data_IF_442859303364
#
_entry.id   IF_442859303364
#
_cell.length_a   1.000
_cell.length_b   1.000
_cell.length_c   1.000
_cell.angle_alpha   90.00
_cell.angle_beta   90.00
_cell.angle_gamma   90.00
#
_symmetry.space_group_name_H-M   'P 1'
#
loop_
_entity.id
_entity.type
_entity.pdbx_description
1 polymer ?
#
# COMPACT_ATOMS: atom_id res chain seq x y z
N UNK A 1 13.96 9.60 6.85
CA UNK A 1 12.61 9.33 6.17
C UNK A 1 12.60 8.19 5.01
N UNK A 2 11.47 7.52 5.08
CA UNK A 2 11.40 6.03 4.19
C UNK A 2 9.99 6.00 3.17
N UNK A 3 10.25 5.81 2.10
CA UNK A 3 8.97 5.67 1.33
C UNK A 3 8.67 4.44 1.25
N UNK A 4 6.75 3.99 1.11
CA UNK A 4 6.37 2.98 0.98
C UNK A 4 5.36 3.37 0.07
N UNK A 5 4.88 2.32 -0.86
CA UNK A 5 3.98 1.53 -1.95
C UNK A 5 3.38 0.67 -1.06
N UNK A 6 2.05 0.77 -0.91
CA UNK A 6 0.82 0.12 0.04
C UNK A 6 -0.48 -0.24 -0.88
N UNK A 7 -0.81 -1.32 -0.48
CA UNK A 7 -2.08 -2.31 -1.18
C UNK A 7 -2.61 -2.42 -0.21
N UNK A 8 -3.99 -1.77 0.09
CA UNK A 8 -4.75 -2.07 1.06
C UNK A 8 -6.19 -2.78 0.72
N UNK A 9 -6.50 -3.96 1.04
CA UNK A 9 -7.69 -4.46 0.67
C UNK A 9 -9.27 -3.73 0.82
N UNK A 10 -10.21 -3.34 0.14
CA UNK A 10 -11.04 -2.61 0.17
C UNK A 10 -12.21 -3.67 1.07
N UNK A 11 -12.41 -3.41 2.48
CA UNK A 11 -13.61 -3.91 3.19
C UNK A 11 -14.73 -4.64 2.75
N UNK A 12 -14.91 -3.91 1.33
CA UNK A 12 -16.53 -4.62 0.68
C UNK A 12 -16.57 -5.96 -0.23
N UNK A 13 -15.30 -6.11 0.08
CA UNK A 13 -14.60 -7.75 -0.53
C UNK A 13 -14.87 -8.74 1.12
N UNK A 14 -14.46 -8.33 2.00
CA UNK A 14 -14.74 -9.49 3.50
C UNK A 14 -16.12 -10.14 3.26
N UNK A 15 -16.36 -11.12 3.36
CA UNK A 15 -17.28 -12.12 2.80
C UNK A 15 -17.65 -12.55 4.22
N UNK A 16 -17.29 -12.66 5.03
CA UNK A 16 -17.12 -13.49 6.47
C UNK A 16 -16.55 -12.27 7.76
N UNK A 17 -17.35 -12.63 8.82
CA UNK A 17 -16.92 -11.51 9.98
C UNK A 17 -15.59 -12.24 10.26
N UNK A 18 -14.45 -11.55 10.46
CA UNK A 18 -13.64 -12.23 10.88
C UNK A 18 -12.12 -12.36 9.94
N UNK A 19 -12.55 -11.85 8.61
CA UNK A 19 -11.57 -12.40 7.54
C UNK A 19 -10.56 -11.09 7.58
N UNK A 20 -9.43 -11.38 7.90
CA UNK A 20 -8.24 -10.23 7.29
C UNK A 20 -8.42 -9.86 6.20
N UNK A 21 -8.05 -8.68 6.34
CA UNK A 21 -7.99 -7.58 4.93
C UNK A 21 -6.62 -8.04 4.00
N UNK A 22 -6.21 -8.04 2.74
CA UNK A 22 -4.47 -8.62 2.60
C UNK A 22 -3.89 -6.72 2.45
N UNK A 23 -3.11 -6.75 2.73
CA UNK A 23 -1.99 -5.86 3.27
C UNK A 23 -0.19 -6.05 2.63
N UNK A 24 -0.30 -5.34 1.53
CA UNK A 24 1.16 -6.02 0.49
C UNK A 24 1.32 -4.14 1.23
N UNK A 25 3.19 -4.03 1.28
CA UNK A 25 3.66 -3.39 1.48
C UNK A 25 5.16 -3.46 0.56
N UNK A 26 5.62 -2.77 -0.47
CA UNK A 26 7.00 -2.25 -1.16
C UNK A 26 8.13 -1.04 -0.35
N UNK A 27 8.63 -1.20 -0.19
CA UNK A 27 9.76 -0.32 0.07
C UNK A 27 9.83 0.23 -1.52
N UNK A 28 9.97 1.54 -1.50
CA UNK A 28 10.31 2.41 -2.62
C UNK A 28 11.50 3.81 -2.33
N UNK A 29 11.69 3.62 -1.17
CA UNK A 29 12.78 4.66 -0.78
C UNK A 29 14.51 4.47 -1.81
N UNK A 30 14.70 5.78 -2.61
CA UNK A 30 15.41 5.53 -3.27
C UNK A 30 15.54 4.57 -4.96
N UNK A 31 13.90 4.63 -4.66
CA UNK A 31 13.77 3.49 -6.04
C UNK A 31 12.75 3.95 -6.91
N UNK A 32 12.67 3.75 -8.28
CA UNK A 32 12.13 4.34 -9.10
C UNK A 32 10.54 4.08 -8.77
N UNK A 33 9.32 4.75 -8.53
CA UNK A 33 8.51 4.56 -7.91
C UNK A 33 7.19 3.85 -8.76
N UNK A 34 7.38 4.05 -10.28
CA UNK A 34 6.67 3.78 -11.34
C UNK A 34 7.00 1.28 -11.26
N UNK A 35 8.35 1.27 -11.75
CA UNK A 35 8.78 0.10 -11.14
C UNK A 35 8.15 -0.58 -9.70
N UNK A 36 8.39 0.00 -8.72
CA UNK A 36 7.69 -0.31 -7.42
C UNK A 36 6.43 -0.29 -7.74
N UNK A 37 5.33 0.14 -7.88
CA UNK A 37 4.14 0.40 -8.48
C UNK A 37 3.43 -0.95 -9.36
N UNK A 38 4.30 -1.46 -10.18
CA UNK A 38 4.07 -2.31 -11.36
C UNK A 38 4.46 -3.68 -10.60
N UNK A 39 5.75 -3.67 -9.85
CA UNK A 39 5.79 -4.90 -8.99
C UNK A 39 4.44 -5.32 -7.80
N UNK A 40 4.27 -3.63 -6.99
CA UNK A 40 3.40 -3.74 -6.36
C UNK A 40 2.03 -4.73 -6.78
N UNK A 41 1.97 -4.15 -7.97
CA UNK A 41 -0.13 -4.28 -9.03
C UNK A 41 0.16 -5.72 -9.24
N UNK A 42 1.06 -6.45 -9.77
CA UNK A 42 1.92 -7.90 -10.08
C UNK A 42 1.40 -8.61 -8.73
N UNK A 43 1.42 -8.49 -7.51
CA UNK A 43 1.54 -9.25 -6.71
C UNK A 43 -0.33 -9.37 -5.90
N UNK A 44 -0.92 -8.68 -6.63
CA UNK A 44 -2.58 -8.49 -6.52
C UNK A 44 -3.18 -9.25 -6.49
N UNK A 45 -4.11 -9.60 -5.93
CA UNK A 45 -5.09 -10.75 -6.12
C UNK A 45 -5.95 -10.05 -7.33
N UNK A 46 -6.15 -10.43 -8.55
CA UNK A 46 -7.13 -9.74 -9.64
C UNK A 46 -8.39 -10.24 -9.27
N UNK A 47 -8.89 -10.91 -8.40
CA UNK A 47 -10.60 -10.87 -7.87
C UNK A 47 -10.71 -10.13 -6.98
N UNK A 48 -9.65 -9.59 -6.49
CA UNK A 48 -10.10 -8.35 -5.18
C UNK A 48 -9.83 -6.94 -5.80
N UNK A 49 -10.25 -6.15 -4.85
CA UNK A 49 -10.32 -4.74 -5.19
C UNK A 49 -9.82 -4.16 -4.24
N UNK A 50 -8.29 -3.42 -4.16
CA UNK A 50 -7.68 -2.30 -3.24
C UNK A 50 -7.38 -1.21 -3.74
N UNK A 51 -7.32 -0.78 -2.05
CA UNK A 51 -6.55 0.99 -2.39
C UNK A 51 -5.40 0.84 -2.35
N UNK A 52 -4.76 1.29 -3.13
CA UNK A 52 -3.02 1.85 -3.37
C UNK A 52 -2.59 3.26 -3.13
N UNK A 53 -1.81 3.32 -1.89
CA UNK A 53 -1.03 4.65 -1.56
C UNK A 53 0.07 4.74 -1.51
N UNK A 54 0.95 5.43 -1.13
CA UNK A 54 1.94 6.11 -1.04
C UNK A 54 2.39 6.31 0.64
N UNK A 55 3.08 6.11 1.25
CA UNK A 55 3.61 5.88 2.32
C UNK A 55 4.43 6.77 3.10
N UNK A 56 4.59 8.06 3.37
CA UNK A 56 5.61 8.71 4.18
C UNK A 56 5.91 8.47 5.42
N UNK A 57 7.00 7.45 5.74
CA UNK A 57 7.13 7.40 7.08
C UNK A 57 8.23 8.46 7.11
N UNK A 58 8.07 8.95 8.27
CA UNK A 58 9.24 10.32 9.23
C UNK A 58 8.98 9.86 10.44
N UNK A 59 8.91 8.60 10.98
CA UNK A 59 9.30 7.91 12.27
C UNK A 59 11.05 8.54 12.98
N UNK A 60 11.32 8.29 12.01
CA UNK A 60 13.24 8.61 12.03
C UNK A 60 13.54 10.17 12.30
N UNK A 61 12.39 10.99 12.07
CA UNK A 61 12.23 12.44 12.09
C UNK A 61 11.56 12.91 13.37
N UNK A 62 10.85 11.95 14.04
CA UNK A 62 10.19 12.25 15.04
C UNK A 62 8.41 13.01 14.35
N UNK A 63 8.36 13.05 13.46
CA UNK A 63 7.34 13.54 12.91
C UNK A 63 6.51 12.32 12.29
N UNK A 64 4.60 13.19 12.07
CA UNK A 64 3.85 11.86 11.58
C UNK A 64 3.98 11.25 10.38
N UNK A 65 3.79 9.83 10.39
CA UNK A 65 3.57 9.45 8.71
C UNK A 65 2.13 10.08 8.49
N UNK A 66 2.98 10.37 6.88
CA UNK A 66 1.58 11.18 5.70
C UNK A 66 1.61 10.07 4.62
N UNK A 67 0.28 9.89 4.14
CA UNK A 67 -0.48 9.32 2.99
C UNK A 67 -0.66 9.68 2.31
N UNK A 68 -0.81 9.56 0.68
CA UNK A 68 -1.21 9.58 -0.40
C UNK A 68 -1.66 8.97 -1.12
N UNK A 69 -3.28 8.67 -1.45
CA UNK A 69 -3.98 8.11 -2.12
C UNK A 69 -2.89 8.52 -3.83
N UNK A 70 -2.93 6.95 -4.31
CA UNK A 70 -2.43 6.78 -5.68
C UNK A 70 -3.67 6.60 -6.53
N UNK A 71 -4.62 5.20 -6.00
CA UNK A 71 -5.57 4.57 -6.82
C UNK A 71 -6.42 4.19 -5.81
N UNK A 72 -8.11 3.98 -6.09
CA UNK A 72 -8.71 3.37 -5.21
C UNK A 72 -10.08 2.71 -6.38
#
# INVERSE_FOLDING_TARGET
MRIYLEAIEKRENIEEEGEELDFIRLDATDKDEQEVLDDLKSLLDPEKHYIIRKHYCKHEEGLPCEVEILET
#
